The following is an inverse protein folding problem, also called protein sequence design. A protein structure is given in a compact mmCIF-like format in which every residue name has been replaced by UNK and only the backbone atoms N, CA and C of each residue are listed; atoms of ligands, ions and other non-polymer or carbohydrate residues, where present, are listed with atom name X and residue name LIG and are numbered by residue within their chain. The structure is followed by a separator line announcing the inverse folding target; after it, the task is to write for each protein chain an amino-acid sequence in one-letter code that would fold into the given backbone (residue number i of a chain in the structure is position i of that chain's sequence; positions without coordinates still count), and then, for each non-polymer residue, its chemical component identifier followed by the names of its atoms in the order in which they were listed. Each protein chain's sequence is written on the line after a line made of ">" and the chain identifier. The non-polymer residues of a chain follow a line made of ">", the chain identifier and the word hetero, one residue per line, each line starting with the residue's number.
data_IF_116419194179
#
_entry.id   IF_116419194179
#
_cell.length_a   1.000
_cell.length_b   1.000
_cell.length_c   1.000
_cell.angle_alpha   90.00
_cell.angle_beta   90.00
_cell.angle_gamma   90.00
#
_symmetry.space_group_name_H-M   'P 1'
#
loop_
_entity.id
_entity.type
_entity.pdbx_description
1 polymer ?
#
# COMPACT_ATOMS: atom_id res chain seq x y z
N UNK A 1 -16.63 -31.90 6.06
CA UNK A 1 -16.75 -30.70 5.63
C UNK A 1 -15.48 -29.86 7.12
N UNK A 2 -14.48 -29.42 6.45
CA UNK A 2 -13.22 -28.94 7.21
C UNK A 2 -13.80 -27.54 8.04
N UNK A 3 -13.60 -27.61 9.42
CA UNK A 3 -13.87 -25.95 10.31
C UNK A 3 -13.43 -25.30 9.48
N UNK A 4 -13.74 -23.55 9.47
CA UNK A 4 -12.89 -22.98 8.66
C UNK A 4 -12.01 -22.06 10.07
N UNK A 5 -10.68 -22.24 9.41
CA UNK A 5 -9.78 -21.60 10.31
C UNK A 5 -9.98 -20.46 11.31
N UNK A 6 -9.56 -20.40 12.42
CA UNK A 6 -10.02 -19.74 13.25
C UNK A 6 -8.30 -17.73 12.91
N UNK A 7 -8.66 -17.02 13.53
CA UNK A 7 -7.88 -15.76 13.24
C UNK A 7 -6.38 -16.11 14.11
N UNK A 8 -6.35 -16.69 15.29
CA UNK A 8 -5.24 -17.46 15.25
C UNK A 8 -4.47 -18.25 15.04
N UNK A 9 -5.19 -19.65 13.94
CA UNK A 9 -4.59 -20.45 13.50
C UNK A 9 -4.45 -19.85 11.98
N UNK A 10 -4.57 -19.06 11.54
CA UNK A 10 -4.53 -18.28 10.42
C UNK A 10 -3.18 -17.41 11.00
N UNK A 11 -2.99 -16.68 11.96
CA UNK A 11 -1.72 -15.83 12.24
C UNK A 11 -1.21 -16.66 12.85
N UNK A 12 -0.76 -18.37 13.72
CA UNK A 12 0.32 -18.86 13.61
C UNK A 12 0.97 -19.53 13.03
N UNK A 13 -0.23 -20.32 12.69
CA UNK A 13 0.31 -21.69 11.42
C UNK A 13 0.13 -21.40 10.01
N UNK A 14 -0.73 -20.67 9.14
CA UNK A 14 -0.99 -20.07 7.63
C UNK A 14 -0.05 -19.16 7.36
N UNK A 15 -0.12 -17.63 8.19
CA UNK A 15 0.88 -16.55 8.17
C UNK A 15 2.18 -16.43 8.98
N UNK A 16 2.25 -17.39 9.67
CA UNK A 16 3.26 -17.19 11.05
C UNK A 16 3.47 -15.64 11.28
N UNK A 17 2.51 -15.11 11.63
CA UNK A 17 2.71 -14.07 12.24
C UNK A 17 1.33 -13.37 13.02
N UNK A 18 2.00 -13.00 13.83
CA UNK A 18 0.88 -12.44 15.25
C UNK A 18 0.96 -11.79 15.61
N UNK A 19 1.57 -9.99 14.64
CA UNK A 19 1.25 -9.13 14.66
C UNK A 19 0.53 -8.45 14.48
N UNK A 20 0.37 -7.14 15.32
CA UNK A 20 -1.31 -6.52 15.04
C UNK A 20 -1.35 -5.80 14.44
N UNK A 21 -2.63 -4.71 14.12
CA UNK A 21 -2.90 -3.67 13.07
C UNK A 21 -2.18 -2.32 13.64
N UNK A 22 -2.48 -2.61 15.25
CA UNK A 22 -1.42 -1.55 15.73
C UNK A 22 -1.40 -1.73 17.22
N UNK A 23 0.03 -1.37 18.05
CA UNK A 23 0.54 -2.18 19.16
C UNK A 23 -0.23 -1.62 20.59
N UNK A 24 -1.49 -0.72 20.22
CA UNK A 24 -2.22 -0.24 21.53
C UNK A 24 -3.37 -0.69 21.59
N UNK A 25 -3.92 -1.12 20.38
CA UNK A 25 -5.43 -1.50 20.77
C UNK A 25 -5.65 -2.11 19.68
N UNK A 26 -4.76 -3.11 18.04
CA UNK A 26 -5.20 -3.68 17.05
C UNK A 26 -5.72 -4.53 16.71
N UNK A 27 -5.90 -4.93 15.61
CA UNK A 27 -6.41 -6.37 16.18
C UNK A 27 -5.38 -7.48 15.48
N UNK A 28 -5.52 -8.80 15.41
CA UNK A 28 -4.25 -9.75 14.03
C UNK A 28 -4.77 -9.53 13.25
N UNK A 29 -3.37 -8.90 12.75
CA UNK A 29 -3.06 -8.63 11.14
C UNK A 29 -4.21 -10.20 10.07
N UNK A 30 -3.89 -11.04 10.88
CA UNK A 30 -4.71 -12.22 9.93
C UNK A 30 -5.75 -12.03 10.13
N UNK A 31 -6.22 -11.53 11.17
CA UNK A 31 -8.03 -11.25 11.12
C UNK A 31 -8.71 -10.05 10.46
N UNK A 32 -7.45 -9.10 10.29
CA UNK A 32 -7.96 -7.70 9.31
C UNK A 32 -7.51 -8.27 7.97
N UNK A 33 -6.84 -9.18 7.61
CA UNK A 33 -6.65 -9.22 6.21
C UNK A 33 -8.20 -10.87 6.18
N UNK A 34 -8.19 -11.24 7.02
CA UNK A 34 -9.87 -12.07 6.38
C UNK A 34 -10.77 -11.06 5.93
N UNK A 35 -11.03 -10.40 7.11
CA UNK A 35 -12.25 -8.96 7.10
C UNK A 35 -12.03 -9.02 6.03
N UNK A 36 -10.86 -8.33 5.55
CA UNK A 36 -10.43 -7.41 4.06
C UNK A 36 -10.70 -8.69 3.09
N UNK A 37 -10.28 -9.26 2.89
CA UNK A 37 -11.12 -10.55 1.73
C UNK A 37 -12.27 -10.98 1.43
N UNK A 38 -12.96 -11.08 3.14
CA UNK A 38 -14.77 -10.67 2.84
C UNK A 38 -15.00 -9.89 2.52
N UNK A 39 -14.75 -8.78 2.72
CA UNK A 39 -15.11 -7.19 1.99
C UNK A 39 -14.89 -7.34 0.68
N UNK A 40 -13.88 -7.53 0.44
CA UNK A 40 -13.80 -7.68 -1.31
C UNK A 40 -15.07 -8.88 -2.34
N UNK A 41 -14.63 -9.86 -1.71
CA UNK A 41 -16.16 -10.80 -1.52
C UNK A 41 -17.22 -10.45 -1.51
N UNK A 42 -17.46 -9.99 -0.92
CA UNK A 42 -19.01 -9.34 -1.01
C UNK A 42 -19.14 -8.66 -1.38
N UNK A 43 -18.14 -7.70 -2.12
CA UNK A 43 -18.34 -6.69 -2.92
C UNK A 43 -17.94 -7.31 -4.37
N UNK A 44 -17.75 -8.29 -4.75
CA UNK A 44 -18.19 -9.43 -5.71
C UNK A 44 -16.81 -9.42 -6.22
N UNK A 45 -16.04 -9.06 -5.97
CA UNK A 45 -13.82 -9.20 -6.03
C UNK A 45 -13.62 -10.05 -5.84
N UNK A 46 -13.55 -11.00 -6.72
CA UNK A 46 -12.93 -12.58 -6.27
C UNK A 46 -11.77 -12.76 -7.51
N UNK A 47 -11.43 -12.08 -8.83
CA UNK A 47 -10.12 -11.71 -9.34
C UNK A 47 -9.92 -10.41 -9.80
N UNK A 48 -8.81 -10.18 -10.37
CA UNK A 48 -8.16 -8.73 -10.67
C UNK A 48 -9.13 -8.38 -11.52
N UNK A 49 -9.65 -9.29 -12.93
CA UNK A 49 -10.75 -9.17 -13.86
C UNK A 49 -12.22 -8.39 -13.10
N UNK A 50 -12.67 -8.96 -12.04
CA UNK A 50 -13.85 -8.48 -11.47
C UNK A 50 -13.94 -6.83 -11.06
N UNK A 51 -12.52 -6.44 -10.91
CA UNK A 51 -12.70 -5.05 -10.14
C UNK A 51 -12.79 -3.52 -11.49
N UNK A 52 -14.24 -3.47 -10.59
CA UNK A 52 -14.94 -1.93 -11.16
C UNK A 52 -14.89 -0.87 -10.39
N UNK A 53 -14.84 0.65 -10.85
CA UNK A 53 -15.32 1.89 -9.87
C UNK A 53 -16.56 1.38 -8.54
N UNK A 54 -17.79 1.01 -9.36
CA UNK A 54 -18.76 0.78 -8.32
C UNK A 54 -18.10 -0.11 -6.83
N UNK A 55 -17.60 -1.21 -7.23
CA UNK A 55 -17.45 -2.43 -6.26
C UNK A 55 -16.36 -2.55 -5.69
N UNK A 56 -15.15 -1.61 -6.10
CA UNK A 56 -14.27 -0.80 -5.54
C UNK A 56 -14.77 0.14 -4.30
N UNK A 57 -15.75 1.12 -4.81
CA UNK A 57 -16.33 1.73 -3.53
C UNK A 57 -17.39 1.41 -2.70
N UNK A 58 -17.88 0.20 -2.91
CA UNK A 58 -18.30 -0.82 -2.26
C UNK A 58 -17.51 -1.70 -1.02
N UNK A 59 -16.37 -2.16 -1.84
CA UNK A 59 -15.63 -2.26 -0.68
C UNK A 59 -14.70 -1.67 0.17
N UNK A 60 -14.52 -0.15 -0.18
CA UNK A 60 -13.97 0.69 0.63
C UNK A 60 -14.52 1.18 1.61
N UNK A 61 -16.47 0.63 1.78
CA UNK A 61 -17.01 1.10 2.95
C UNK A 61 -16.88 0.15 3.92
N UNK A 62 -16.66 -1.06 3.47
CA UNK A 62 -15.98 -2.41 4.53
C UNK A 62 -15.27 -2.45 5.14
N UNK A 63 -13.96 -1.85 4.30
CA UNK A 63 -12.96 -1.60 4.29
C UNK A 63 -12.28 -0.89 5.60
N UNK A 64 -12.94 -0.03 5.85
CA UNK A 64 -12.48 0.87 6.15
C UNK A 64 -13.29 1.49 7.58
N UNK A 65 -14.11 0.19 7.88
CA UNK A 65 -14.48 -0.11 9.31
C UNK A 65 -13.65 -1.06 10.11
N UNK A 66 -12.64 -1.41 9.18
CA UNK A 66 -12.29 -2.41 9.57
C UNK A 66 -10.93 -2.19 10.61
N UNK A 67 -10.54 -2.18 11.82
CA UNK A 67 -9.88 -1.45 12.85
C UNK A 67 -8.35 -1.48 12.20
N UNK A 68 -7.70 -0.01 12.26
CA UNK A 68 -6.26 0.22 11.44
C UNK A 68 -5.97 -0.16 9.90
N UNK A 69 -7.27 -0.29 8.95
CA UNK A 69 -7.28 -0.59 7.72
C UNK A 69 -7.32 0.67 6.65
N UNK A 70 -7.56 2.02 7.37
CA UNK A 70 -7.88 3.68 6.27
C UNK A 70 -6.63 3.41 5.36
N UNK A 71 -5.31 3.20 5.65
CA UNK A 71 -4.68 2.98 5.25
C UNK A 71 -4.37 2.04 3.77
N UNK A 72 -4.63 1.03 4.35
CA UNK A 72 -4.24 -0.04 3.96
C UNK A 72 -5.30 -0.22 2.10
N UNK A 73 -6.42 0.43 2.71
CA UNK A 73 -7.62 0.31 0.93
C UNK A 73 -6.42 1.12 0.21
N UNK A 74 -6.11 1.97 0.21
CA UNK A 74 -5.07 3.18 -0.79
C UNK A 74 -4.03 2.53 -1.48
N UNK A 75 -3.08 1.46 -0.52
CA UNK A 75 -2.14 0.45 -1.15
C UNK A 75 -3.19 -0.42 -1.86
N UNK A 76 -4.35 -0.95 -1.44
CA UNK A 76 -4.81 -2.51 -2.56
C UNK A 76 -5.04 -1.20 -4.15
N UNK A 77 -5.67 0.00 -3.60
CA UNK A 77 -6.12 0.46 -4.96
C UNK A 77 -5.01 0.72 -5.96
N UNK A 78 -3.80 1.23 -5.29
CA UNK A 78 -2.10 1.26 -5.87
C UNK A 78 -1.87 -0.06 -6.95
N UNK A 79 -1.92 -1.36 -5.91
CA UNK A 79 -1.76 -2.20 -6.44
C UNK A 79 -2.49 -3.39 -7.37
N UNK A 80 -4.43 -2.77 -6.86
CA UNK A 80 -4.91 -3.21 -8.33
C UNK A 80 -5.10 -2.26 -9.57
N UNK A 81 -3.87 -1.70 -9.41
CA UNK A 81 -3.43 -0.79 -11.01
C UNK A 81 -4.25 1.02 -11.12
N UNK A 82 -4.40 1.55 -10.06
CA UNK A 82 -4.85 2.95 -9.92
C UNK A 82 -3.67 3.30 -10.15
N UNK A 83 -4.16 4.84 -10.81
CA UNK A 83 -2.98 5.80 -11.37
C UNK A 83 -3.08 6.53 -10.68
N UNK A 84 -1.92 6.06 -9.11
CA UNK A 84 -1.86 7.23 -8.02
C UNK A 84 -0.41 6.96 -7.49
N UNK A 85 0.06 8.13 -6.94
CA UNK A 85 1.11 8.01 -5.91
C UNK A 85 0.64 7.77 -4.16
N UNK A 86 1.50 7.13 -3.48
CA UNK A 86 1.41 7.15 -1.95
C UNK A 86 2.69 7.76 -1.81
N UNK A 87 2.63 8.78 -1.35
CA UNK A 87 3.23 9.57 -0.45
C UNK A 87 3.42 8.89 0.96
N UNK A 88 3.86 8.06 1.11
CA UNK A 88 4.68 6.98 1.79
C UNK A 88 5.97 8.08 2.14
N UNK A 89 6.60 7.41 3.47
CA UNK A 89 8.07 7.88 4.00
C UNK A 89 8.95 7.17 3.10
N UNK A 90 8.84 6.90 2.30
CA UNK A 90 10.25 6.42 1.04
C UNK A 90 9.69 7.31 0.11
N UNK A 91 8.79 7.87 -0.69
CA UNK A 91 8.28 8.84 -1.22
C UNK A 91 8.52 10.07 -0.70
N UNK A 92 8.32 10.66 0.25
CA UNK A 92 8.75 11.73 1.18
C UNK A 92 10.31 11.81 1.16
N UNK A 93 11.26 11.16 1.96
CA UNK A 93 12.30 10.94 1.68
C UNK A 93 13.28 11.36 0.44
N UNK A 94 12.84 10.33 -0.43
CA UNK A 94 13.69 10.74 -1.70
C UNK A 94 13.36 12.40 -2.56
N UNK A 95 11.98 12.84 -2.12
CA UNK A 95 11.92 14.30 -2.56
C UNK A 95 12.60 14.94 -1.70
N UNK A 96 12.71 14.80 -0.40
CA UNK A 96 13.10 15.65 0.59
C UNK A 96 14.91 15.90 -0.05
N UNK A 97 15.54 14.56 -0.39
CA UNK A 97 16.70 14.32 -0.55
C UNK A 97 17.37 15.15 -2.31
N UNK A 98 16.17 14.54 -3.27
CA UNK A 98 16.51 15.43 -4.67
C UNK A 98 15.99 16.59 -4.86
N UNK A 99 15.19 17.41 -4.06
CA UNK A 99 15.28 18.98 -3.57
C UNK A 99 16.24 19.80 -2.91
N UNK A 100 16.50 18.91 -1.87
CA UNK A 100 17.33 19.16 -0.50
C UNK A 100 16.58 20.68 0.61
N UNK A 101 15.17 20.31 0.00
CA UNK A 101 14.18 20.57 0.84
C UNK A 101 13.84 19.82 2.25
N UNK A 102 13.55 20.07 3.53
CA UNK A 102 13.70 19.59 4.66
C UNK A 102 12.04 19.41 4.83
N UNK A 103 11.41 18.20 5.17
CA UNK A 103 9.96 18.37 5.93
C UNK A 103 9.04 18.62 4.88
N UNK A 104 8.94 18.37 3.32
CA UNK A 104 8.18 17.45 2.55
C UNK A 104 6.78 17.05 2.88
N UNK A 105 5.76 17.98 2.96
CA UNK A 105 4.62 17.15 3.22
C UNK A 105 4.23 15.82 2.25
N UNK A 106 3.49 14.92 2.42
CA UNK A 106 2.73 14.09 1.81
C UNK A 106 2.42 14.51 0.59
N UNK A 107 1.55 15.81 0.25
CA UNK A 107 1.12 16.45 -0.30
C UNK A 107 1.33 16.98 -1.38
N UNK A 108 3.03 16.96 -1.12
CA UNK A 108 4.05 18.44 -2.14
C UNK A 108 5.09 17.04 -2.50
N UNK A 109 4.87 16.00 -1.76
CA UNK A 109 5.44 14.81 -2.33
C UNK A 109 5.02 13.92 -3.70
N UNK A 110 3.74 13.88 -3.21
CA UNK A 110 2.49 13.29 -4.34
C UNK A 110 2.78 14.44 -5.19
N UNK A 111 2.57 15.47 -5.43
CA UNK A 111 2.06 16.27 -6.74
C UNK A 111 3.90 16.48 -7.31
N UNK A 112 5.23 16.60 -6.37
CA UNK A 112 5.76 16.12 -7.28
C UNK A 112 6.66 15.80 -8.10
N UNK A 113 6.12 14.19 -7.17
CA UNK A 113 6.07 12.55 -8.05
C UNK A 113 4.99 12.62 -9.50
N UNK A 114 3.99 13.18 -9.42
CA UNK A 114 3.13 12.92 -10.29
C UNK A 114 3.53 14.42 -11.33
N UNK A 115 4.02 15.33 -11.37
CA UNK A 115 4.71 16.11 -12.43
C UNK A 115 6.19 15.73 -12.68
N UNK A 116 7.05 15.15 -11.92
CA UNK A 116 8.34 14.23 -12.63
C UNK A 116 7.79 13.03 -13.38
N UNK A 117 6.64 12.09 -13.38
CA UNK A 117 6.13 11.31 -14.10
C UNK A 117 5.38 11.72 -15.54
N UNK A 118 4.90 13.36 -15.21
CA UNK A 118 4.69 14.02 -16.54
C UNK A 118 5.37 14.64 -17.70
N UNK A 119 6.34 15.21 -16.61
CA UNK A 119 8.21 15.61 -17.44
C UNK A 119 8.76 14.27 -18.25
N UNK A 120 8.90 13.08 -17.42
CA UNK A 120 9.80 11.99 -17.82
C UNK A 120 8.61 11.34 -18.79
N UNK A 121 7.79 11.58 -18.97
CA UNK A 121 6.89 10.57 -19.99
C UNK A 121 6.93 11.22 -21.71
N UNK A 122 7.39 12.82 -21.23
CA UNK A 122 7.75 13.25 -23.00
C UNK A 122 8.73 13.04 -23.15
N UNK A 123 9.95 12.51 -22.75
CA UNK A 123 11.00 11.39 -23.42
C UNK A 123 10.70 10.05 -23.41
N UNK A 124 10.03 9.58 -22.57
CA UNK A 124 10.41 7.75 -21.76
C UNK A 124 8.81 7.39 -21.96
N UNK A 125 7.94 7.42 -22.81
CA UNK A 125 6.52 7.15 -22.84
C UNK A 125 6.20 6.26 -22.45
N UNK A 126 6.86 5.03 -21.86
CA UNK A 126 6.30 4.12 -21.01
C UNK A 126 6.15 4.36 -19.45
N UNK A 127 6.80 5.38 -19.00
CA UNK A 127 6.83 5.89 -17.55
C UNK A 127 5.47 6.54 -17.77
N UNK A 128 4.74 5.86 -16.67
CA UNK A 128 3.40 6.23 -15.89
C UNK A 128 3.84 6.60 -14.38
N UNK A 129 2.88 7.11 -13.69
CA UNK A 129 2.83 7.45 -12.33
C UNK A 129 3.37 6.52 -11.60
N UNK A 130 2.42 5.61 -11.82
CA UNK A 130 2.65 4.14 -10.89
C UNK A 130 3.88 3.60 -11.39
N UNK A 131 4.84 3.46 -12.60
CA UNK A 131 6.14 3.18 -12.65
C UNK A 131 6.55 4.22 -11.77
N UNK A 132 7.24 4.91 -12.30
CA UNK A 132 7.94 6.30 -11.05
C UNK A 132 7.84 5.60 -9.86
N UNK A 133 6.44 5.61 -9.24
CA UNK A 133 6.35 5.80 -7.76
C UNK A 133 6.98 3.98 -7.45
N UNK A 134 6.35 3.09 -7.95
CA UNK A 134 7.05 1.77 -7.73
C UNK A 134 9.26 2.05 -7.41
N UNK A 135 9.43 2.63 -8.86
CA UNK A 135 10.85 2.76 -8.88
C UNK A 135 11.80 3.74 -7.54
N UNK A 136 10.62 4.96 -7.11
CA UNK A 136 11.38 5.39 -6.36
C UNK A 136 11.64 4.54 -5.20
N UNK A 137 10.48 3.97 -4.92
CA UNK A 137 10.72 3.37 -3.25
C UNK A 137 11.42 2.06 -3.64
N UNK A 138 11.48 1.33 -4.73
CA UNK A 138 12.32 0.45 -4.33
C UNK A 138 13.49 0.75 -4.94
N UNK A 139 14.28 2.04 -5.18
CA UNK A 139 15.71 2.71 -5.31
C UNK A 139 15.94 3.11 -3.58
N UNK A 140 14.91 3.96 -2.91
CA UNK A 140 14.68 4.04 -1.17
C UNK A 140 15.02 2.97 -0.02
N UNK A 141 14.19 1.75 -0.48
CA UNK A 141 14.14 0.84 0.08
C UNK A 141 15.77 -0.07 0.33
N UNK A 142 16.37 0.28 -0.91
CA UNK A 142 17.70 -0.31 -1.41
C UNK A 142 18.61 0.07 -0.58
N UNK A 143 18.35 1.77 -0.57
CA UNK A 143 19.32 2.15 -0.12
C UNK A 143 19.50 2.19 1.78
N UNK A 144 18.09 2.09 1.92
CA UNK A 144 17.80 2.11 3.31
C UNK A 144 18.61 0.72 3.70
N UNK A 145 18.06 -0.42 2.95
CA UNK A 145 19.01 -1.97 3.65
C UNK A 145 20.66 -1.84 3.53
N UNK A 146 21.08 -0.62 2.45
CA UNK A 146 22.47 -0.84 2.36
C UNK A 146 22.79 0.00 3.60
N UNK A 147 22.15 1.00 3.67
CA UNK A 147 22.95 2.16 5.27
C UNK A 147 22.53 0.99 6.51
N UNK A 148 21.47 0.32 6.37
CA UNK A 148 21.15 -1.10 7.89
C UNK A 148 22.33 -1.62 8.12
N UNK A 149 23.16 -1.79 6.88
CA UNK A 149 23.82 -3.45 6.73
C UNK A 149 25.16 -2.95 7.31
N UNK A 150 25.83 -1.35 7.15
CA UNK A 150 26.86 -1.04 7.34
C UNK A 150 27.25 -0.18 9.16
N UNK A 151 26.01 -0.38 9.69
CA UNK A 151 25.96 -0.25 11.32
C UNK A 151 25.51 -1.56 12.02
N UNK A 152 25.06 -2.61 11.02
CA UNK A 152 25.25 -3.73 12.17
C UNK A 152 26.82 -4.43 12.30
#
# INVERSE_FOLDING_TARGET
>A
MMEPLTDDELAGTVFRNRQRTSTKSGILKASACRQFAKALYNSGINKFADITDERIANAEIAVRMIKGQNISFDYFKLLAGAQMVKPDRMIIRFAEEASGIPSITPTVAKQATIAAAAILNKEFPHIDVRLLDSELWSFESLKSAATTRKRT
#
